data_IF_431566282011
#
_entry.id   IF_431566282011
#
_cell.length_a   1.000
_cell.length_b   1.000
_cell.length_c   1.000
_cell.angle_alpha   90.00
_cell.angle_beta   90.00
_cell.angle_gamma   90.00
#
_symmetry.space_group_name_H-M   'P 1'
#
loop_
_entity.id
_entity.type
_entity.pdbx_description
1 polymer ?
#
# COMPACT_ATOMS: atom_id res chain seq x y z
N UNK A 1 -3.11 16.45 -5.96
CA UNK A 1 -2.86 17.76 -6.25
C UNK A 1 -1.40 17.72 -6.63
N UNK A 2 -1.23 18.37 -7.87
CA UNK A 2 0.13 18.88 -7.92
C UNK A 2 0.23 19.77 -7.92
N UNK A 3 1.47 21.17 -7.86
CA UNK A 3 2.04 22.68 -8.20
C UNK A 3 2.56 22.54 -9.46
N UNK A 4 2.31 23.57 -9.86
CA UNK A 4 2.44 23.95 -11.58
C UNK A 4 2.98 25.41 -11.11
N UNK A 5 3.77 26.04 -11.97
CA UNK A 5 4.45 27.69 -11.80
C UNK A 5 3.11 28.72 -11.92
N UNK A 6 1.85 28.30 -13.17
CA UNK A 6 0.47 28.81 -13.10
C UNK A 6 -0.21 28.78 -12.15
N UNK A 7 -0.26 27.58 -11.40
CA UNK A 7 -0.97 27.10 -10.45
C UNK A 7 -1.79 25.84 -10.04
N UNK A 8 -2.32 25.35 -9.50
CA UNK A 8 -2.55 23.72 -9.48
C UNK A 8 -3.37 23.01 -10.51
N UNK A 9 -2.89 21.56 -10.40
CA UNK A 9 -3.43 20.72 -11.26
C UNK A 9 -3.92 19.76 -10.35
N UNK A 10 -5.40 19.48 -10.55
CA UNK A 10 -6.47 18.16 -9.61
C UNK A 10 -6.46 17.13 -10.46
N UNK A 11 -5.72 16.10 -9.74
CA UNK A 11 -6.00 14.51 -10.56
C UNK A 11 -7.08 13.59 -9.56
N UNK A 12 -7.49 12.96 -9.99
CA UNK A 12 -8.05 11.30 -9.12
C UNK A 12 -6.85 11.22 -8.75
N UNK A 13 -7.00 10.57 -7.26
CA UNK A 13 -5.68 9.59 -7.07
C UNK A 13 -6.63 8.56 -6.45
N UNK A 14 -5.82 7.64 -6.21
CA UNK A 14 -6.12 5.95 -5.54
C UNK A 14 -5.12 5.85 -4.46
N UNK A 15 -5.16 5.89 -2.84
CA UNK A 15 -4.49 5.68 -1.86
C UNK A 15 -3.98 4.23 -2.12
N UNK A 16 -3.21 4.08 -2.20
CA UNK A 16 -2.56 2.67 -2.30
C UNK A 16 -2.28 1.75 -1.02
N UNK A 17 -1.86 0.75 -0.74
CA UNK A 17 -1.89 -0.35 0.99
C UNK A 17 -0.33 0.57 1.27
N UNK A 18 -0.49 0.70 2.54
CA UNK A 18 0.16 1.85 3.24
C UNK A 18 1.25 0.78 3.40
N UNK A 19 2.54 1.07 3.21
CA UNK A 19 4.06 0.53 3.39
C UNK A 19 4.62 0.11 5.01
N UNK A 20 4.33 1.47 5.45
CA UNK A 20 4.50 1.34 7.32
C UNK A 20 3.60 2.51 7.50
N UNK A 21 3.02 2.43 8.42
CA UNK A 21 2.43 3.05 9.84
C UNK A 21 2.39 4.87 9.35
N UNK A 22 3.66 5.56 8.57
CA UNK A 22 4.12 6.57 8.58
C UNK A 22 3.88 6.60 6.84
N UNK A 23 3.87 5.94 6.12
CA UNK A 23 4.10 5.58 4.52
C UNK A 23 2.76 5.29 4.22
N UNK A 24 2.16 6.28 3.59
CA UNK A 24 0.57 6.21 2.93
C UNK A 24 1.03 6.68 1.75
N UNK A 25 1.46 5.68 0.69
CA UNK A 25 1.46 6.35 -0.78
C UNK A 25 0.14 6.52 -1.25
N UNK A 26 0.07 6.75 -2.55
CA UNK A 26 -1.01 7.48 -3.35
C UNK A 26 -0.11 7.27 -5.07
N UNK A 27 -1.32 7.18 -6.10
CA UNK A 27 -1.35 6.83 -7.15
C UNK A 27 -2.52 7.74 -7.93
N UNK A 28 -2.12 9.01 -8.78
CA UNK A 28 -2.60 9.47 -9.86
C UNK A 28 -3.39 8.33 -10.81
N UNK A 29 -4.74 8.67 -10.94
CA UNK A 29 -5.26 7.36 -11.97
C UNK A 29 -6.00 8.15 -13.03
N UNK A 30 -6.62 9.48 -12.79
CA UNK A 30 -7.41 9.87 -13.84
C UNK A 30 -7.22 11.37 -13.67
N UNK A 31 -6.83 11.94 -14.69
CA UNK A 31 -6.73 14.04 -15.14
C UNK A 31 -8.04 14.36 -15.64
N UNK A 32 -9.03 15.37 -15.35
CA UNK A 32 -9.68 15.34 -15.94
C UNK A 32 -9.35 16.47 -17.68
N UNK A 33 -10.20 16.74 -18.10
CA UNK A 33 -9.87 17.13 -19.76
C UNK A 33 -9.60 18.74 -19.40
N UNK A 34 -9.89 18.98 -18.76
CA UNK A 34 -9.54 21.06 -18.28
C UNK A 34 -8.21 20.98 -17.68
N UNK A 35 -7.76 20.05 -16.89
CA UNK A 35 -6.54 20.11 -15.76
C UNK A 35 -5.44 19.38 -16.92
N UNK A 36 -6.10 18.24 -17.78
CA UNK A 36 -5.05 17.87 -18.99
C UNK A 36 -4.50 18.97 -19.94
N UNK A 37 -5.65 19.70 -20.17
CA UNK A 37 -5.33 20.89 -21.34
C UNK A 37 -4.09 21.85 -20.86
N UNK A 38 -4.50 22.15 -19.58
CA UNK A 38 -3.86 22.98 -18.61
C UNK A 38 -2.41 22.05 -18.10
N UNK A 39 -2.41 21.31 -18.14
CA UNK A 39 -0.88 20.53 -18.29
C UNK A 39 -0.05 20.60 -19.39
N UNK A 40 -0.79 20.00 -20.38
CA UNK A 40 0.05 20.46 -22.19
C UNK A 40 0.13 21.37 -22.51
N UNK A 41 -0.24 22.27 -21.94
CA UNK A 41 0.06 23.92 -22.57
C UNK A 41 1.21 24.33 -21.85
N UNK A 42 1.94 23.99 -20.60
CA UNK A 42 3.18 24.22 -19.93
C UNK A 42 4.28 22.89 -20.18
N UNK A 43 3.83 21.50 -19.75
CA UNK A 43 4.66 20.98 -20.39
C UNK A 43 5.05 20.55 -22.45
N UNK A 44 6.16 21.15 -22.39
CA UNK A 44 6.46 20.54 -23.96
C UNK A 44 6.46 19.53 -24.47
N UNK A 45 5.18 19.70 -25.90
CA UNK A 45 5.44 18.24 -26.29
C UNK A 45 6.94 17.40 -26.55
N UNK A 46 7.72 18.15 -26.61
CA UNK A 46 9.08 17.47 -27.03
C UNK A 46 9.72 16.75 -26.06
N UNK A 47 8.81 17.44 -24.69
CA UNK A 47 9.49 16.48 -23.56
C UNK A 47 8.96 15.08 -23.50
N UNK A 48 7.67 14.54 -24.15
CA UNK A 48 7.12 13.33 -24.43
C UNK A 48 7.61 12.93 -25.79
N UNK A 49 8.18 13.60 -26.84
CA UNK A 49 8.21 13.10 -27.52
C UNK A 49 10.34 11.82 -28.07
N UNK A 50 11.17 12.25 -26.67
CA UNK A 50 12.44 11.47 -26.19
C UNK A 50 12.30 10.67 -24.97
N UNK A 51 11.25 10.39 -24.84
CA UNK A 51 10.59 9.59 -23.81
C UNK A 51 11.09 7.87 -23.78
N UNK A 52 11.34 7.52 -24.82
CA UNK A 52 12.64 6.18 -24.40
C UNK A 52 12.69 6.09 -22.95
N UNK A 53 11.34 5.09 -22.15
CA UNK A 53 11.19 5.13 -20.87
C UNK A 53 13.00 4.73 -20.22
N UNK A 54 13.19 5.95 -19.57
CA UNK A 54 14.66 5.77 -19.43
C UNK A 54 15.10 4.58 -18.48
N UNK A 55 16.31 3.96 -18.91
CA UNK A 55 16.28 2.74 -18.26
C UNK A 55 16.48 2.37 -16.41
N UNK A 56 16.51 3.55 -16.39
CA UNK A 56 16.47 3.80 -14.47
C UNK A 56 15.25 4.00 -14.03
N UNK A 57 14.31 3.86 -14.96
CA UNK A 57 12.57 4.23 -14.53
C UNK A 57 12.06 2.32 -14.55
N UNK A 58 12.43 1.82 -16.09
CA UNK A 58 12.28 0.59 -15.84
C UNK A 58 12.86 -0.22 -15.09
N UNK A 59 14.03 0.05 -13.68
CA UNK A 59 14.54 -0.48 -13.22
C UNK A 59 13.59 -0.64 -12.20
N UNK A 60 13.65 0.85 -11.49
CA UNK A 60 12.57 1.64 -10.62
C UNK A 60 10.76 0.72 -10.61
N UNK A 61 10.82 0.76 -11.67
CA UNK A 61 9.20 -0.38 -11.94
C UNK A 61 9.32 -1.50 -11.40
N UNK A 62 10.49 -2.35 -12.05
CA UNK A 62 10.44 -3.33 -11.49
C UNK A 62 10.94 -3.65 -10.09
N UNK A 63 11.90 -2.95 -9.27
CA UNK A 63 11.83 -2.55 -8.13
C UNK A 63 10.41 -2.71 -7.35
N UNK A 64 9.70 -1.68 -7.41
CA UNK A 64 8.49 -1.52 -7.04
C UNK A 64 7.59 -2.87 -6.99
N UNK A 65 7.22 -3.40 -7.93
CA UNK A 65 6.84 -4.70 -8.18
C UNK A 65 6.70 -5.32 -7.12
N UNK A 66 8.50 -6.04 -6.81
CA UNK A 66 8.93 -7.07 -6.08
C UNK A 66 8.78 -6.34 -4.95
N UNK A 67 8.46 -4.86 -4.08
CA UNK A 67 8.34 -4.67 -2.79
C UNK A 67 6.97 -4.84 -2.34
N UNK A 68 5.59 -5.15 -3.66
CA UNK A 68 4.31 -5.30 -3.22
C UNK A 68 3.90 -6.79 -2.39
N UNK A 69 4.84 -7.14 -1.36
CA UNK A 69 4.35 -8.64 -0.90
C UNK A 69 4.19 -8.29 0.58
N UNK A 70 3.23 -7.09 1.56
CA UNK A 70 3.25 -6.66 2.53
C UNK A 70 2.37 -8.28 3.36
N UNK A 71 1.54 -8.97 2.72
CA UNK A 71 0.77 -9.49 3.04
C UNK A 71 0.93 -10.72 3.68
N UNK A 72 1.31 -11.41 3.58
CA UNK A 72 2.05 -13.03 4.12
C UNK A 72 2.17 -13.00 5.69
N UNK A 73 2.91 -11.69 6.14
CA UNK A 73 3.39 -12.18 7.92
C UNK A 73 2.89 -11.62 8.51
N UNK A 74 1.74 -10.72 8.07
CA UNK A 74 0.28 -10.33 8.89
C UNK A 74 -0.24 -11.73 9.51
N UNK A 75 -0.92 -11.85 8.63
CA UNK A 75 -1.94 -12.76 8.31
C UNK A 75 -1.04 -14.35 9.12
N UNK A 76 -0.18 -14.57 8.70
CA UNK A 76 0.85 -15.49 9.31
C UNK A 76 1.05 -15.13 11.38
N UNK A 77 1.28 -14.43 11.48
CA UNK A 77 1.08 -13.39 12.94
C UNK A 77 0.23 -13.78 14.01
N UNK A 78 -1.08 -13.24 12.80
CA UNK A 78 -2.71 -13.46 14.16
C UNK A 78 -2.70 -14.84 13.84
N UNK A 79 -2.45 -15.76 12.61
CA UNK A 79 -2.98 -16.98 13.23
C UNK A 79 -2.10 -17.91 14.45
N UNK A 80 -1.12 -17.20 14.47
CA UNK A 80 -0.14 -18.15 15.82
C UNK A 80 -0.85 -17.61 16.51
N UNK A 81 -1.00 -15.98 16.95
CA UNK A 81 -1.83 -15.99 17.97
C UNK A 81 -2.86 -16.40 18.69
N UNK A 82 -3.95 -16.73 17.43
CA UNK A 82 -5.20 -17.13 17.72
C UNK A 82 -5.07 -18.63 17.93
N UNK A 83 -4.00 -19.38 17.51
CA UNK A 83 -3.59 -21.19 17.72
C UNK A 83 -3.25 -20.74 19.33
N UNK A 84 -2.55 -20.11 19.84
CA UNK A 84 -1.82 -19.99 21.22
C UNK A 84 -2.90 -19.64 22.34
N UNK A 85 -3.65 -18.68 22.11
CA UNK A 85 -5.45 -18.37 22.29
C UNK A 85 -6.04 -19.35 22.95
N UNK A 86 -6.13 -20.32 22.18
CA UNK A 86 -6.85 -21.28 22.22
C UNK A 86 -6.78 -22.27 22.94
N UNK A 87 -5.42 -23.11 22.65
CA UNK A 87 -4.14 -23.98 23.43
C UNK A 87 -4.90 -23.58 25.29
N UNK A 88 -4.39 -21.92 25.32
CA UNK A 88 -4.34 -22.00 26.49
C UNK A 88 -5.55 -21.94 27.58
N UNK A 89 -6.92 -21.37 26.54
CA UNK A 89 -8.03 -21.73 27.04
C UNK A 89 -8.54 -23.07 27.39
N UNK A 90 -8.32 -23.52 26.52
CA UNK A 90 -7.91 -25.58 26.99
C UNK A 90 -7.56 -25.94 27.90
N UNK A 91 -6.38 -25.76 28.18
CA UNK A 91 -6.09 -26.19 29.01
C UNK A 91 -6.75 -25.40 30.34
N UNK A 92 -6.47 -24.13 30.81
CA UNK A 92 -7.23 -23.28 31.88
C UNK A 92 -8.84 -24.04 31.93
N UNK A 93 -9.15 -24.36 31.17
CA UNK A 93 -10.78 -25.02 31.09
C UNK A 93 -10.57 -26.63 31.97
N UNK A 94 -9.51 -27.53 31.54
CA UNK A 94 -8.87 -28.51 31.60
C UNK A 94 -8.68 -28.36 32.96
N UNK A 95 -7.66 -27.46 33.63
CA UNK A 95 -7.47 -27.49 34.97
C UNK A 95 -8.37 -27.03 36.09
N UNK A 96 -9.34 -25.86 35.60
CA UNK A 96 -10.60 -25.58 36.52
C UNK A 96 -11.52 -27.33 36.50
N UNK A 97 -11.27 -27.68 35.59
CA UNK A 97 -12.61 -29.27 35.79
C UNK A 97 -11.69 -29.86 36.50
N UNK A 98 -10.37 -30.67 36.13
CA UNK A 98 -9.86 -31.11 37.28
C UNK A 98 -9.76 -30.98 38.99
N UNK A 99 -9.57 -29.64 39.52
CA UNK A 99 -9.69 -29.13 40.77
C UNK A 99 -10.93 -29.30 40.99
N UNK A 100 -12.18 -28.80 40.35
CA UNK A 100 -13.41 -29.23 40.97
C UNK A 100 -13.67 -30.85 41.06
N UNK A 101 -12.98 -31.63 40.24
CA UNK A 101 -13.46 -32.88 40.57
C UNK A 101 -12.62 -33.44 41.68
N UNK A 102 -11.65 -33.00 42.30
CA UNK A 102 -10.73 -32.96 42.92
C UNK A 102 -11.30 -32.86 44.34
N UNK A 103 -12.30 -31.81 44.47
CA UNK A 103 -12.75 -31.39 45.72
C UNK A 103 -14.19 -31.88 46.18
#
# INVERSE_FOLDING_TARGET
MFLIRPGSVLAGAEMLSPVTNTLQPFRFISLGQKERRKLEAIIPLSVYQDITEPNWMKKLRVASDHRYEPRRRHVQLVAVGMIALITLGLASAMYLRHFQLLR
#
